data_IF_377642358641
#
_entry.id   IF_377642358641
#
_cell.length_a   1.000
_cell.length_b   1.000
_cell.length_c   1.000
_cell.angle_alpha   90.00
_cell.angle_beta   90.00
_cell.angle_gamma   90.00
#
_symmetry.space_group_name_H-M   'P 1'
#
loop_
_entity.id
_entity.type
_entity.pdbx_description
1 polymer ?
#
# COMPACT_ATOMS: atom_id res chain seq x y z
N UNK A 1 -15.25 7.73 -12.22
CA UNK A 1 -14.58 6.80 -12.08
C UNK A 1 -14.98 5.83 -12.75
N UNK A 2 -13.84 4.79 -13.22
CA UNK A 2 -14.42 4.03 -13.52
C UNK A 2 -13.99 2.66 -12.71
N UNK A 3 -14.91 1.78 -12.13
CA UNK A 3 -15.35 1.36 -10.95
C UNK A 3 -14.54 -0.19 -11.30
N UNK A 4 -15.05 -0.63 -12.42
CA UNK A 4 -14.21 -1.71 -13.12
C UNK A 4 -12.75 -1.81 -12.37
N UNK A 5 -12.20 -0.68 -13.37
CA UNK A 5 -10.80 -0.84 -13.29
C UNK A 5 -10.06 -0.26 -12.01
N UNK A 6 -10.74 0.31 -11.05
CA UNK A 6 -10.39 0.72 -9.31
C UNK A 6 -10.80 -0.34 -8.68
N UNK A 7 -11.76 -1.44 -9.52
CA UNK A 7 -12.02 -2.45 -8.56
C UNK A 7 -10.73 -3.63 -9.04
N UNK A 8 -10.67 -3.83 -10.36
CA UNK A 8 -9.28 -4.41 -10.59
C UNK A 8 -8.00 -4.10 -10.28
N UNK A 9 -7.60 -3.13 -10.07
CA UNK A 9 -6.24 -2.68 -9.12
C UNK A 9 -6.15 -2.84 -7.73
N UNK A 10 -7.33 -2.69 -7.22
CA UNK A 10 -7.53 -2.88 -5.93
C UNK A 10 -7.15 -4.31 -5.69
N UNK A 11 -7.67 -5.04 -6.15
CA UNK A 11 -7.58 -6.73 -5.61
C UNK A 11 -6.53 -7.37 -5.95
N UNK A 12 -6.22 -7.03 -7.22
CA UNK A 12 -4.66 -7.43 -8.31
C UNK A 12 -3.55 -6.83 -7.60
N UNK A 13 -3.74 -5.84 -6.51
CA UNK A 13 -2.38 -4.73 -5.64
C UNK A 13 -2.53 -5.69 -4.05
N UNK A 14 -3.90 -5.46 -3.61
CA UNK A 14 -3.95 -5.71 -2.57
C UNK A 14 -3.14 -7.71 -2.21
N UNK A 15 -3.87 -8.32 -3.52
CA UNK A 15 -3.47 -10.30 -3.24
C UNK A 15 -1.63 -9.79 -3.39
N UNK A 16 -1.35 -9.37 -4.33
CA UNK A 16 0.47 -8.72 -4.55
C UNK A 16 0.93 -8.67 -3.69
N UNK A 17 0.46 -7.49 -2.68
CA UNK A 17 0.75 -7.22 -2.09
C UNK A 17 0.92 -7.89 -0.63
N UNK A 18 -0.27 -8.89 -0.36
CA UNK A 18 -0.06 -9.98 0.28
C UNK A 18 0.70 -10.89 0.18
N UNK A 19 0.94 -11.28 -0.97
CA UNK A 19 1.99 -12.62 -1.83
C UNK A 19 3.29 -11.89 -1.15
N UNK A 20 3.48 -10.84 -1.93
CA UNK A 20 5.03 -10.81 -1.50
C UNK A 20 5.56 -10.36 0.31
N UNK A 21 4.85 -9.91 0.60
CA UNK A 21 4.65 -9.43 2.43
C UNK A 21 4.64 -10.94 2.68
N UNK A 22 4.29 -11.61 2.71
CA UNK A 22 4.16 -13.12 3.24
C UNK A 22 5.25 -13.84 2.77
N UNK A 23 5.79 -13.78 1.42
CA UNK A 23 6.72 -15.16 1.35
C UNK A 23 8.37 -14.25 1.30
N UNK A 24 7.94 -12.98 1.20
CA UNK A 24 9.61 -12.31 1.20
C UNK A 24 9.44 -11.26 1.98
N UNK A 25 10.71 -11.88 3.27
CA UNK A 25 10.66 -11.00 4.51
C UNK A 25 11.55 -9.91 4.17
N UNK A 26 10.74 -8.98 3.60
CA UNK A 26 10.81 -7.51 3.07
C UNK A 26 10.55 -6.80 4.49
N UNK A 27 11.91 -6.81 5.16
CA UNK A 27 11.53 -5.50 6.07
C UNK A 27 12.64 -4.48 5.86
N UNK A 28 11.78 -3.91 5.47
CA UNK A 28 12.87 -2.35 5.49
C UNK A 28 13.39 -1.91 6.61
N UNK A 29 14.61 -2.83 6.65
CA UNK A 29 15.36 -2.99 8.03
C UNK A 29 16.15 -1.95 8.27
N UNK A 30 15.59 -0.74 8.66
CA UNK A 30 16.33 0.15 9.06
C UNK A 30 16.51 -0.01 10.54
N UNK A 31 17.75 0.14 11.51
CA UNK A 31 18.22 -0.12 12.37
C UNK A 31 17.21 0.46 13.64
N UNK A 32 16.24 1.34 13.55
CA UNK A 32 15.26 2.08 14.66
C UNK A 32 13.47 2.13 14.23
N UNK A 33 12.87 2.00 12.93
CA UNK A 33 12.09 2.08 12.32
C UNK A 33 11.10 0.63 11.56
N UNK A 34 10.35 0.64 11.45
CA UNK A 34 9.59 -0.24 11.13
C UNK A 34 8.32 0.43 10.34
N UNK A 35 9.12 0.49 8.81
CA UNK A 35 8.25 1.52 7.87
C UNK A 35 6.88 0.86 7.14
N UNK A 36 5.95 0.65 7.38
CA UNK A 36 4.73 0.25 7.02
C UNK A 36 4.89 0.62 5.22
N UNK A 37 4.43 -0.45 4.76
CA UNK A 37 4.05 -0.65 3.30
C UNK A 37 2.73 0.39 3.02
N UNK A 38 1.89 0.22 4.13
CA UNK A 38 0.93 1.60 4.04
C UNK A 38 0.93 3.03 4.07
N UNK A 39 2.34 3.43 5.02
CA UNK A 39 2.26 4.33 5.00
C UNK A 39 3.07 5.04 3.85
N UNK A 40 3.47 4.44 3.24
CA UNK A 40 4.33 4.76 1.70
C UNK A 40 3.42 4.84 0.97
N UNK A 41 2.15 3.90 0.97
CA UNK A 41 1.00 3.53 -0.04
C UNK A 41 0.45 5.37 0.28
N UNK A 42 0.18 5.45 0.88
CA UNK A 42 -0.51 6.95 1.50
C UNK A 42 0.43 8.06 0.96
N UNK A 43 1.82 8.17 1.68
CA UNK A 43 2.17 8.87 1.18
C UNK A 43 2.31 9.35 -0.97
N UNK A 44 3.05 8.32 -1.36
CA UNK A 44 2.57 8.47 -2.99
C UNK A 44 1.29 9.01 -3.19
N UNK A 45 -0.32 8.69 -2.29
CA UNK A 45 -1.32 9.13 -2.79
C UNK A 45 -1.43 10.68 -2.73
N UNK A 46 -0.88 11.55 -1.83
CA UNK A 46 -0.50 12.91 -1.56
C UNK A 46 -0.18 13.53 -2.95
N UNK A 47 1.11 13.17 -3.46
CA UNK A 47 1.31 13.75 -4.68
C UNK A 47 0.25 13.56 -5.75
N UNK A 48 0.18 12.32 -5.89
CA UNK A 48 -1.37 12.29 -7.03
C UNK A 48 -2.51 12.83 -6.54
N UNK A 49 -2.83 12.94 -5.79
CA UNK A 49 -4.11 13.63 -5.56
C UNK A 49 -3.54 15.23 -5.71
N UNK A 50 -2.33 16.06 -5.01
CA UNK A 50 -2.27 17.17 -5.57
C UNK A 50 -2.05 17.67 -7.09
N UNK A 51 -1.41 17.00 -7.87
CA UNK A 51 -1.30 16.79 -9.24
C UNK A 51 -2.56 16.05 -10.06
N UNK A 52 -3.61 16.19 -9.32
CA UNK A 52 -5.25 15.72 -9.61
C UNK A 52 -4.93 14.20 -10.81
N UNK A 53 -3.89 13.45 -10.75
CA UNK A 53 -3.95 12.16 -11.23
C UNK A 53 -5.08 11.17 -11.00
N UNK A 54 -6.40 11.39 -12.16
CA UNK A 54 -7.35 10.80 -11.94
C UNK A 54 -7.70 9.45 -12.04
N UNK A 55 -6.77 8.23 -12.53
CA UNK A 55 -6.70 6.96 -13.00
C UNK A 55 -6.64 6.36 -12.30
N UNK A 56 -7.98 5.55 -12.46
CA UNK A 56 -8.87 4.89 -11.45
C UNK A 56 -7.92 3.43 -10.85
N UNK A 57 -6.94 2.62 -12.23
CA UNK A 57 -5.91 1.43 -11.67
C UNK A 57 -5.33 2.00 -10.91
N UNK A 58 -5.06 3.24 -10.92
CA UNK A 58 -3.62 3.57 -10.26
C UNK A 58 -3.75 3.49 -8.71
N UNK A 59 -5.29 4.48 -8.75
CA UNK A 59 -6.09 4.58 -7.28
C UNK A 59 -6.42 3.25 -6.93
N UNK A 60 -6.88 2.51 -7.35
CA UNK A 60 -7.09 1.03 -6.80
C UNK A 60 -5.74 0.58 -6.44
N UNK A 61 -4.71 0.34 -6.97
CA UNK A 61 -3.70 -0.26 -6.36
C UNK A 61 -3.44 0.18 -5.71
N UNK A 62 -3.16 1.48 -5.65
CA UNK A 62 -2.56 1.88 -4.02
C UNK A 62 -3.52 1.96 -2.75
N UNK A 63 -4.58 2.19 -3.40
CA UNK A 63 -5.53 1.47 -2.54
C UNK A 63 -5.38 -0.14 -1.62
N UNK A 64 -5.08 -0.70 -2.57
CA UNK A 64 -5.18 -2.03 -2.21
C UNK A 64 -4.00 -2.22 -1.44
N UNK A 65 -2.78 -1.95 -1.61
CA UNK A 65 -1.53 -1.81 -1.18
C UNK A 65 -2.30 -1.21 0.23
N UNK A 66 -2.45 -0.02 -0.05
CA UNK A 66 -2.29 0.12 1.84
C UNK A 66 -3.32 -1.00 2.70
N UNK A 67 -4.50 -1.15 1.89
CA UNK A 67 -5.54 -1.50 2.94
C UNK A 67 -4.78 -3.10 3.37
N UNK A 68 -3.88 -3.71 2.93
CA UNK A 68 -3.14 -5.14 3.15
C UNK A 68 -2.20 -4.93 4.00
N UNK A 69 -1.59 -3.63 4.33
CA UNK A 69 -0.90 -3.06 5.45
C UNK A 69 -1.54 -2.69 6.84
N UNK A 70 -2.63 -2.19 6.33
CA UNK A 70 -3.45 -1.68 7.47
C UNK A 70 -4.21 -2.87 8.01
N UNK A 71 -4.57 -3.96 7.35
CA UNK A 71 -4.27 -5.26 7.89
C UNK A 71 -3.98 -6.03 8.80
N UNK A 72 -2.64 -5.46 9.47
CA UNK A 72 -1.56 -6.20 9.88
C UNK A 72 -1.89 -6.04 11.31
N UNK A 73 -1.52 -6.70 12.28
CA UNK A 73 -1.67 -6.58 13.98
C UNK A 73 -0.73 -5.81 14.60
N UNK A 74 0.15 -5.78 14.11
CA UNK A 74 1.44 -4.50 14.76
C UNK A 74 1.80 -3.27 13.87
N UNK A 75 1.01 -2.11 14.39
CA UNK A 75 0.82 -0.80 13.68
C UNK A 75 2.86 -0.05 14.24
N UNK A 76 3.02 -0.97 15.08
CA UNK A 76 4.89 -0.28 15.81
C UNK A 76 5.45 0.60 14.84
N UNK A 77 5.66 1.78 14.74
CA UNK A 77 6.76 2.49 13.77
C UNK A 77 8.09 2.27 14.19
N UNK A 78 8.28 2.21 15.95
CA UNK A 78 9.42 1.50 16.43
C UNK A 78 9.53 0.02 16.83
N UNK A 79 10.81 -0.37 16.57
CA UNK A 79 11.07 -1.29 17.48
C UNK A 79 11.71 -0.83 18.91
N UNK A 80 10.73 -1.69 19.45
CA UNK A 80 11.58 -1.95 21.21
C UNK A 80 12.65 -2.53 21.17
#
# INVERSE_FOLDING_TARGET
MDFGFYSLGLVCAFSFARLMTENIKFHIRTSSIWLHHWIIAFLVMLPLMYFKIDEPIVWGAMTGVALEGLGRKNWSIRRK
#
